data_IF_788173416978
#
_entry.id   IF_788173416978
#
_cell.length_a   1.000
_cell.length_b   1.000
_cell.length_c   1.000
_cell.angle_alpha   90.00
_cell.angle_beta   90.00
_cell.angle_gamma   90.00
#
_symmetry.space_group_name_H-M   'P 1'
#
loop_
_entity.id
_entity.type
_entity.pdbx_description
1 polymer ?
#
# COMPACT_ATOMS: atom_id res chain seq x y z
N UNK A 1 -3.90 -28.03 18.81
CA UNK A 1 -5.10 -27.01 18.47
C UNK A 1 -6.11 -28.25 17.72
N UNK A 2 -7.60 -28.07 18.74
CA UNK A 2 -8.56 -28.96 17.52
C UNK A 2 -8.96 -28.49 16.36
N UNK A 3 -9.46 -29.44 15.85
CA UNK A 3 -10.26 -28.87 13.98
C UNK A 3 -11.18 -28.19 14.45
N UNK A 4 -12.04 -27.98 15.41
CA UNK A 4 -13.19 -27.13 16.27
C UNK A 4 -12.47 -25.63 16.53
N UNK A 5 -11.37 -25.75 17.07
CA UNK A 5 -10.96 -24.31 17.11
C UNK A 5 -10.47 -23.70 15.60
N UNK A 6 -10.42 -24.49 15.19
CA UNK A 6 -9.01 -23.98 13.72
C UNK A 6 -10.81 -23.44 13.04
N UNK A 7 -11.75 -24.17 13.31
CA UNK A 7 -13.07 -24.06 12.38
C UNK A 7 -13.96 -22.81 12.95
N UNK A 8 -13.49 -22.27 14.08
CA UNK A 8 -13.82 -21.32 14.87
C UNK A 8 -13.22 -20.27 14.38
N UNK A 9 -11.62 -20.25 14.46
CA UNK A 9 -11.10 -19.27 14.11
C UNK A 9 -11.11 -19.18 12.65
N UNK A 10 -11.68 -19.64 11.50
CA UNK A 10 -12.13 -19.47 10.63
C UNK A 10 -13.34 -18.61 9.84
N UNK A 11 -13.64 -19.03 10.61
CA UNK A 11 -15.77 -18.65 10.96
C UNK A 11 -15.21 -16.96 11.88
N UNK A 12 -14.20 -16.75 12.10
CA UNK A 12 -13.75 -15.16 12.62
C UNK A 12 -13.86 -14.70 11.60
N UNK A 13 -14.07 -12.96 11.66
CA UNK A 13 -13.78 -11.90 10.87
C UNK A 13 -12.70 -11.48 10.48
N UNK A 14 -11.60 -12.29 11.40
CA UNK A 14 -10.16 -12.48 11.39
C UNK A 14 -9.64 -13.00 10.99
N UNK A 15 -8.49 -13.07 10.18
CA UNK A 15 -7.75 -14.50 10.06
C UNK A 15 -6.55 -14.62 10.66
N UNK A 16 -6.33 -15.91 10.75
CA UNK A 16 -5.04 -16.77 11.52
C UNK A 16 -3.68 -16.00 10.66
N UNK A 17 -3.21 -15.71 12.00
CA UNK A 17 -1.66 -14.73 11.38
C UNK A 17 -0.79 -15.48 11.99
N UNK A 18 0.24 -15.71 11.25
CA UNK A 18 1.81 -16.63 12.20
C UNK A 18 2.26 -15.76 13.25
N UNK A 19 2.49 -16.50 13.97
CA UNK A 19 3.36 -15.95 15.20
C UNK A 19 4.50 -15.67 15.09
N UNK A 20 5.44 -15.70 13.94
CA UNK A 20 6.81 -15.39 13.30
C UNK A 20 6.85 -14.88 12.08
N UNK A 21 5.92 -13.99 11.62
CA UNK A 21 6.08 -13.31 10.63
C UNK A 21 7.21 -12.93 9.54
N UNK A 22 7.37 -13.18 8.23
CA UNK A 22 8.52 -12.50 7.73
C UNK A 22 8.04 -11.47 7.19
N UNK A 23 8.37 -10.48 7.26
CA UNK A 23 8.05 -9.41 6.32
C UNK A 23 8.49 -8.99 5.13
N UNK A 24 9.65 -9.60 4.49
CA UNK A 24 9.98 -9.86 3.14
C UNK A 24 8.93 -10.27 2.45
N UNK A 25 9.16 -11.42 2.99
CA UNK A 25 7.91 -12.84 2.40
C UNK A 25 6.42 -12.18 2.13
N UNK A 26 6.11 -11.77 3.16
CA UNK A 26 4.66 -10.90 3.09
C UNK A 26 4.70 -10.01 2.66
N UNK A 27 5.88 -9.04 2.02
CA UNK A 27 5.61 -8.19 0.99
C UNK A 27 5.51 -8.41 -0.40
N UNK A 28 6.24 -9.63 -0.81
CA UNK A 28 6.29 -10.20 -2.02
C UNK A 28 5.04 -10.41 -2.33
N UNK A 29 4.55 -11.71 -1.42
CA UNK A 29 2.99 -11.72 -1.51
C UNK A 29 2.20 -10.28 -1.66
N UNK A 30 1.98 -9.56 -0.99
CA UNK A 30 1.34 -8.43 -1.24
C UNK A 30 1.38 -7.84 -2.52
N UNK A 31 2.79 -7.79 -2.72
CA UNK A 31 3.28 -6.78 -4.48
C UNK A 31 2.45 -7.87 -5.34
N UNK A 32 2.80 -9.15 -5.52
CA UNK A 32 2.09 -9.99 -6.54
C UNK A 32 0.49 -9.90 -6.39
N UNK A 33 -0.30 -10.02 -5.13
CA UNK A 33 -1.27 -9.61 -5.27
C UNK A 33 -1.96 -8.20 -5.92
N UNK A 34 -1.48 -7.24 -6.12
CA UNK A 34 -1.34 -5.59 -6.04
C UNK A 34 -1.29 -5.33 -7.67
N UNK A 35 -0.32 -6.59 -8.49
CA UNK A 35 -0.61 -6.77 -9.45
C UNK A 35 -1.37 -7.73 -10.33
N UNK A 36 -1.58 -8.74 -9.62
CA UNK A 36 -3.04 -9.70 -10.20
C UNK A 36 -4.42 -8.47 -10.13
N UNK A 37 -4.58 -7.37 -8.97
CA UNK A 37 -5.69 -6.82 -8.56
C UNK A 37 -5.67 -5.52 -9.53
N UNK A 38 -4.31 -5.43 -9.94
CA UNK A 38 -3.80 -3.69 -10.67
C UNK A 38 -4.26 -2.51 -9.59
N UNK A 39 -3.90 -2.66 -8.16
CA UNK A 39 -4.50 -2.26 -7.29
C UNK A 39 -3.93 -0.31 -7.14
N UNK A 40 -2.99 -0.26 -8.40
CA UNK A 40 -3.01 1.73 -8.02
C UNK A 40 -3.71 2.11 -9.50
N UNK A 41 -3.71 1.30 -10.32
CA UNK A 41 -4.92 1.53 -11.45
C UNK A 41 -6.38 1.54 -11.14
N UNK A 42 -6.93 0.02 -10.37
CA UNK A 42 -8.24 0.32 -9.90
C UNK A 42 -8.52 1.51 -9.13
N UNK A 43 -7.57 2.02 -7.80
CA UNK A 43 -7.71 3.27 -7.16
C UNK A 43 -7.95 4.33 -8.03
N UNK A 44 -6.99 4.75 -8.90
CA UNK A 44 -7.16 5.54 -9.90
C UNK A 44 -8.68 5.72 -10.50
N UNK A 45 -9.14 4.36 -10.93
CA UNK A 45 -10.20 4.25 -11.79
C UNK A 45 -11.84 4.45 -10.68
N UNK A 46 -11.34 4.09 -9.36
CA UNK A 46 -12.82 4.00 -8.55
C UNK A 46 -12.75 5.83 -8.15
N UNK A 47 -11.68 6.60 -8.33
CA UNK A 47 -11.43 7.56 -7.21
C UNK A 47 -11.66 8.85 -8.74
N UNK A 48 -11.92 8.55 -9.82
CA UNK A 48 -11.68 9.68 -11.25
C UNK A 48 -12.90 10.67 -10.68
N UNK A 49 -13.88 10.36 -10.49
CA UNK A 49 -14.86 11.54 -9.95
C UNK A 49 -14.59 11.91 -8.73
N UNK A 50 -13.94 11.40 -7.91
CA UNK A 50 -14.12 12.12 -6.54
C UNK A 50 -12.88 13.82 -6.93
N UNK A 51 -13.35 14.27 -5.67
CA UNK A 51 -12.15 15.97 -6.03
C UNK A 51 -10.85 15.24 -5.59
N UNK A 52 -10.43 16.16 -6.88
CA UNK A 52 -8.83 16.03 -6.52
C UNK A 52 -8.26 16.52 -5.52
N UNK A 53 -6.82 15.97 -5.32
CA UNK A 53 -5.82 16.28 -4.37
C UNK A 53 -5.14 16.06 -4.97
N UNK A 54 -3.95 17.39 -5.00
CA UNK A 54 -3.02 17.53 -5.99
C UNK A 54 -1.74 17.33 -5.14
N UNK A 55 -0.98 16.43 -5.93
CA UNK A 55 0.03 15.88 -5.35
C UNK A 55 1.44 16.01 -7.13
N UNK A 56 2.30 16.78 -6.65
CA UNK A 56 3.58 16.76 -7.25
C UNK A 56 4.62 16.47 -6.60
N UNK A 57 5.02 15.95 -7.22
CA UNK A 57 7.17 15.58 -6.58
C UNK A 57 8.06 15.88 -8.00
N UNK A 58 9.05 16.03 -7.81
CA UNK A 58 10.45 16.14 -8.51
C UNK A 58 11.03 14.99 -8.96
N UNK A 59 11.41 14.90 -10.33
CA UNK A 59 11.82 13.58 -10.53
C UNK A 59 13.24 13.30 -9.59
N UNK A 60 14.09 12.50 -9.25
CA UNK A 60 14.69 11.90 -7.94
C UNK A 60 15.77 12.28 -9.20
N UNK A 61 16.93 12.27 -7.82
CA UNK A 61 18.55 12.92 -7.97
C UNK A 61 19.67 11.80 -7.79
N UNK A 62 19.77 10.54 -9.27
CA UNK A 62 20.01 9.83 -8.83
C UNK A 62 21.71 9.40 -8.13
N UNK A 63 21.94 10.41 -7.77
CA UNK A 63 23.53 10.79 -6.99
C UNK A 63 24.38 9.48 -6.43
N UNK A 64 23.48 8.76 -6.08
CA UNK A 64 24.05 7.87 -5.08
C UNK A 64 23.46 6.64 -4.49
N UNK A 65 23.51 5.59 -3.67
CA UNK A 65 22.85 4.55 -2.90
C UNK A 65 21.76 5.07 -2.19
N UNK A 66 20.40 5.12 -1.97
CA UNK A 66 19.40 4.94 -0.98
C UNK A 66 19.86 4.94 -0.07
N UNK A 67 19.46 6.10 1.13
CA UNK A 67 19.43 6.13 2.65
C UNK A 67 18.44 6.79 3.15
N UNK A 68 18.40 7.03 4.68
CA UNK A 68 17.23 6.92 5.72
C UNK A 68 16.33 8.05 5.51
N UNK A 69 17.01 8.91 4.73
CA UNK A 69 16.42 10.31 4.27
C UNK A 69 15.50 9.99 3.21
N UNK A 70 16.00 9.05 2.18
CA UNK A 70 15.38 8.86 1.67
C UNK A 70 14.22 7.52 1.31
N UNK A 71 14.51 7.34 2.21
CA UNK A 71 13.29 6.31 3.02
C UNK A 71 12.24 6.84 3.81
N UNK A 72 12.41 8.18 4.75
CA UNK A 72 11.86 9.36 5.38
C UNK A 72 10.95 9.67 4.38
N UNK A 73 11.60 10.68 3.44
CA UNK A 73 10.87 11.13 2.21
C UNK A 73 9.73 10.33 1.20
N UNK A 74 10.23 9.44 1.18
CA UNK A 74 9.61 8.59 0.25
C UNK A 74 8.33 8.01 1.37
N UNK A 75 8.21 7.91 2.20
CA UNK A 75 7.32 7.74 3.70
C UNK A 75 6.62 8.51 3.47
N UNK A 76 7.02 10.08 3.90
CA UNK A 76 6.18 10.80 4.15
C UNK A 76 5.13 11.23 2.44
N UNK A 77 5.72 11.27 1.77
CA UNK A 77 4.80 11.43 0.50
C UNK A 77 3.83 10.14 0.34
N UNK A 78 3.93 9.20 0.59
CA UNK A 78 3.33 7.87 0.47
C UNK A 78 2.14 7.76 1.63
N UNK A 79 2.02 8.19 2.83
CA UNK A 79 1.16 8.33 3.56
C UNK A 79 0.77 9.13 3.45
N UNK A 80 0.67 10.69 3.34
CA UNK A 80 0.01 11.48 2.39
C UNK A 80 -0.62 11.24 1.40
N UNK A 81 -0.35 10.57 0.39
CA UNK A 81 -0.97 10.27 -0.66
C UNK A 81 -1.96 9.10 -0.62
N UNK A 82 -1.86 8.26 0.19
CA UNK A 82 -2.40 7.21 0.47
C UNK A 82 -3.91 7.49 1.61
N UNK A 83 -3.36 8.44 2.89
CA UNK A 83 -4.42 8.98 3.32
C UNK A 83 -5.81 9.81 2.68
N UNK A 84 -4.94 10.75 1.37
CA UNK A 84 -6.20 11.41 1.26
C UNK A 84 -6.78 10.12 -0.33
N UNK A 85 -6.21 9.54 -0.50
CA UNK A 85 -6.81 8.53 -1.46
C UNK A 85 -7.96 7.73 -0.78
N UNK A 86 -7.59 7.16 0.20
CA UNK A 86 -8.22 6.54 1.53
C UNK A 86 -9.46 7.45 1.98
N UNK A 87 -9.60 8.36 1.99
CA UNK A 87 -10.68 10.00 2.32
C UNK A 87 -11.59 10.02 0.94
N UNK A 88 -11.20 9.13 0.09
CA UNK A 88 -12.40 9.62 -1.53
C UNK A 88 -11.47 10.87 -2.29
N UNK A 89 -10.30 10.76 -2.13
CA UNK A 89 -9.44 11.93 -3.05
C UNK A 89 -9.11 11.17 -4.21
N UNK A 90 -8.99 11.79 -5.43
CA UNK A 90 -8.37 11.33 -6.90
C UNK A 90 -7.25 12.20 -6.07
N UNK A 91 -6.07 11.13 -6.50
CA UNK A 91 -4.80 11.73 -6.38
C UNK A 91 -3.58 10.83 -7.72
N UNK A 92 -3.11 11.34 -8.16
CA UNK A 92 -2.35 10.60 -9.51
C UNK A 92 -1.20 10.72 -9.29
N UNK A 93 -0.77 10.88 -8.56
CA UNK A 93 0.52 11.14 -7.80
C UNK A 93 1.69 11.15 -8.64
N UNK A 94 1.98 12.52 -9.26
CA UNK A 94 2.46 12.73 -10.24
C UNK A 94 3.71 13.30 -10.28
N UNK A 95 5.07 13.01 -10.92
CA UNK A 95 6.00 13.62 -10.71
C UNK A 95 6.70 13.77 -12.05
N UNK A 96 7.34 15.36 -12.10
CA UNK A 96 8.08 16.00 -13.39
C UNK A 96 9.19 15.35 -14.36
#
# INVERSE_FOLDING_TARGET
MTEEKKEEATKSRFEIVEEHPSFPKNEEQIILFWREIKAFETQLEKTKNCPVYTFYDGPPFATGMPHYGHLIAGGLKDVVTRYWTQRGRYCSRRFG
#
